data_IF_050844451376
#
_entry.id   IF_050844451376
#
_cell.length_a   1.000
_cell.length_b   1.000
_cell.length_c   1.000
_cell.angle_alpha   90.00
_cell.angle_beta   90.00
_cell.angle_gamma   90.00
#
_symmetry.space_group_name_H-M   'P 1'
#
loop_
_entity.id
_entity.type
_entity.pdbx_description
1 polymer ?
#
# COMPACT_ATOMS: atom_id res chain seq x y z
N UNK A 1 -3.33 -16.08 -25.98
CA UNK A 1 -1.92 -15.32 -25.88
C UNK A 1 -1.69 -14.55 -24.51
N UNK A 2 -2.87 -14.33 -24.06
CA UNK A 2 -2.88 -13.81 -22.61
C UNK A 2 -2.23 -14.85 -21.29
N UNK A 3 -2.65 -15.88 -21.26
CA UNK A 3 -2.39 -16.97 -20.54
C UNK A 3 -0.60 -17.36 -20.70
N UNK A 4 0.19 -17.54 -21.33
CA UNK A 4 1.27 -17.76 -21.93
C UNK A 4 1.98 -16.88 -20.88
N UNK A 5 2.00 -15.61 -20.97
CA UNK A 5 2.74 -14.16 -20.61
C UNK A 5 2.64 -14.40 -19.52
N UNK A 6 1.39 -15.14 -18.66
CA UNK A 6 1.39 -14.92 -16.64
C UNK A 6 2.61 -15.98 -16.55
N UNK A 7 2.34 -17.42 -17.25
CA UNK A 7 2.76 -18.42 -16.89
C UNK A 7 4.48 -18.12 -16.75
N UNK A 8 4.76 -17.06 -17.97
CA UNK A 8 6.11 -17.26 -18.00
C UNK A 8 6.77 -16.17 -17.07
N UNK A 9 5.82 -15.30 -16.91
CA UNK A 9 6.18 -14.15 -15.60
C UNK A 9 6.18 -14.97 -14.43
N UNK A 10 5.40 -15.84 -13.87
CA UNK A 10 5.09 -16.75 -12.20
C UNK A 10 6.27 -17.20 -12.26
N UNK A 11 6.83 -17.87 -13.73
CA UNK A 11 8.36 -18.77 -13.45
C UNK A 11 9.32 -18.10 -13.83
N UNK A 12 9.60 -16.99 -13.97
CA UNK A 12 10.85 -15.96 -13.94
C UNK A 12 10.79 -15.78 -12.78
N UNK A 13 9.52 -15.13 -11.93
CA UNK A 13 9.59 -15.24 -10.18
C UNK A 13 10.09 -16.12 -9.43
N UNK A 14 9.30 -17.30 -10.02
CA UNK A 14 9.66 -18.36 -9.06
C UNK A 14 11.38 -18.90 -9.05
N UNK A 15 11.99 -19.02 -10.56
CA UNK A 15 13.33 -19.08 -10.40
C UNK A 15 14.05 -18.01 -9.57
N UNK A 16 13.60 -16.68 -9.78
CA UNK A 16 14.69 -16.11 -8.86
C UNK A 16 14.44 -15.75 -7.25
N UNK A 17 13.32 -16.34 -6.83
CA UNK A 17 13.04 -17.14 -5.37
C UNK A 17 13.76 -17.93 -4.87
N UNK A 18 14.27 -18.99 -5.76
CA UNK A 18 15.12 -20.33 -5.80
C UNK A 18 16.52 -19.94 -6.12
N UNK A 19 16.79 -18.83 -6.79
CA UNK A 19 18.27 -18.12 -6.36
C UNK A 19 18.07 -17.31 -5.30
N UNK A 20 17.23 -16.65 -4.55
CA UNK A 20 18.08 -15.64 -3.80
C UNK A 20 17.63 -16.54 -2.33
N UNK A 21 16.67 -17.68 -1.75
CA UNK A 21 16.37 -18.74 -1.26
C UNK A 21 17.24 -20.36 -1.23
N UNK A 22 18.78 -20.43 -0.96
CA UNK A 22 19.64 -21.27 -1.01
C UNK A 22 18.59 -22.88 -0.24
N UNK A 23 18.42 -23.69 -0.71
CA UNK A 23 17.81 -24.86 -0.39
C UNK A 23 15.83 -24.95 -0.75
N UNK A 24 16.18 -23.74 -0.95
CA UNK A 24 14.11 -23.75 -1.54
C UNK A 24 13.23 -24.46 -2.36
N UNK A 25 14.14 -25.16 -3.14
CA UNK A 25 14.02 -25.82 -4.19
C UNK A 25 13.97 -27.35 -3.65
N UNK A 26 14.72 -28.19 -2.76
CA UNK A 26 14.67 -29.22 -2.09
C UNK A 26 13.64 -29.12 -1.30
N UNK A 27 13.68 -27.85 -0.68
CA UNK A 27 12.23 -28.09 0.84
C UNK A 27 11.02 -28.03 -0.23
N UNK A 28 11.20 -27.25 -0.89
CA UNK A 28 9.10 -27.33 -1.46
C UNK A 28 8.97 -29.11 -2.51
N UNK A 29 10.38 -29.86 -2.71
CA UNK A 29 9.81 -30.66 -3.64
C UNK A 29 9.76 -32.13 -2.71
N UNK A 30 10.16 -31.65 -1.05
CA UNK A 30 9.94 -32.78 0.47
C UNK A 30 8.72 -32.35 0.60
N UNK A 31 8.29 -31.21 0.50
CA UNK A 31 7.36 -30.84 1.20
C UNK A 31 5.96 -31.44 0.34
N UNK A 32 4.67 -31.65 1.98
CA UNK A 32 3.36 -31.78 1.32
C UNK A 32 2.75 -30.22 0.78
N UNK A 33 1.44 -30.44 0.65
CA UNK A 33 0.80 -29.35 -0.15
C UNK A 33 0.61 -28.82 1.00
N UNK A 34 0.21 -28.66 2.39
CA UNK A 34 0.12 -27.51 3.28
C UNK A 34 1.17 -26.94 3.40
N UNK A 35 2.29 -27.68 3.67
CA UNK A 35 3.65 -26.96 3.88
C UNK A 35 3.95 -26.02 2.44
N UNK A 36 3.45 -26.37 1.23
CA UNK A 36 3.67 -25.30 0.49
C UNK A 36 2.96 -23.73 0.34
N UNK A 37 1.71 -24.23 0.60
CA UNK A 37 0.95 -23.07 0.82
C UNK A 37 1.14 -22.42 2.17
N UNK A 38 1.78 -23.09 3.00
CA UNK A 38 2.63 -22.37 4.21
C UNK A 38 3.34 -21.29 3.72
N UNK A 39 4.68 -21.74 3.04
CA UNK A 39 5.88 -21.69 2.42
C UNK A 39 5.69 -20.17 1.40
N UNK A 40 4.91 -20.07 0.98
CA UNK A 40 3.53 -19.52 -0.24
C UNK A 40 3.53 -18.51 0.94
N UNK A 41 2.47 -18.28 2.02
CA UNK A 41 2.04 -17.25 3.17
C UNK A 41 3.50 -16.49 3.44
N UNK A 42 4.18 -17.58 3.85
CA UNK A 42 5.36 -16.88 4.41
C UNK A 42 5.86 -16.13 3.56
N UNK A 43 6.06 -16.18 2.73
CA UNK A 43 6.91 -15.62 1.54
C UNK A 43 5.38 -14.12 1.01
N UNK A 44 4.48 -14.29 1.02
CA UNK A 44 3.52 -13.11 0.59
C UNK A 44 3.55 -12.12 1.98
N UNK A 45 3.60 -12.97 2.91
CA UNK A 45 3.64 -11.79 4.24
C UNK A 45 5.16 -11.13 4.66
N UNK A 46 5.95 -11.61 4.05
CA UNK A 46 7.10 -10.81 4.23
C UNK A 46 7.33 -9.69 2.79
N UNK A 47 7.02 -10.56 1.61
CA UNK A 47 6.87 -9.00 0.84
C UNK A 47 5.72 -8.05 1.24
N UNK A 48 4.69 -8.65 1.60
CA UNK A 48 3.69 -7.28 2.19
C UNK A 48 3.91 -6.38 3.29
N UNK A 49 4.86 -7.34 4.12
CA UNK A 49 5.90 -6.55 5.42
C UNK A 49 6.87 -5.33 4.68
N UNK A 50 7.65 -5.84 3.50
CA UNK A 50 8.79 -4.43 2.94
C UNK A 50 7.74 -3.99 1.56
N UNK A 51 7.04 -3.99 1.47
CA UNK A 51 5.77 -2.96 0.70
C UNK A 51 5.52 -1.87 1.94
N UNK A 52 4.76 -2.32 2.96
CA UNK A 52 4.58 -1.48 4.26
C UNK A 52 5.44 -1.12 4.92
N UNK A 53 6.93 -1.19 5.06
CA UNK A 53 7.82 -1.16 5.59
C UNK A 53 8.48 0.50 4.85
N UNK A 54 8.83 0.50 3.06
CA UNK A 54 8.76 1.22 2.18
C UNK A 54 7.54 2.35 2.11
N UNK A 55 6.54 2.14 2.57
CA UNK A 55 5.27 3.29 2.74
C UNK A 55 5.57 3.81 3.56
N UNK A 56 6.00 3.28 5.14
CA UNK A 56 6.27 3.59 6.10
C UNK A 56 6.75 5.01 6.39
N UNK A 57 8.24 4.54 5.97
CA UNK A 57 9.72 5.20 5.84
C UNK A 57 9.33 6.37 4.59
N UNK A 58 8.65 6.56 4.00
CA UNK A 58 8.11 7.56 3.24
C UNK A 58 7.20 8.27 3.76
N UNK A 59 5.89 7.73 4.01
CA UNK A 59 5.12 8.74 5.01
C UNK A 59 5.92 9.78 6.17
N UNK A 60 6.78 9.52 6.75
CA UNK A 60 7.74 10.25 7.69
C UNK A 60 8.58 11.17 7.34
N UNK A 61 8.77 10.25 5.79
CA UNK A 61 9.75 11.39 5.38
C UNK A 61 9.42 12.81 4.91
N UNK A 62 7.86 12.34 4.00
CA UNK A 62 7.09 13.67 3.48
C UNK A 62 6.64 14.24 4.62
N UNK A 63 6.50 13.78 5.46
CA UNK A 63 5.98 14.62 6.92
C UNK A 63 6.62 15.65 7.17
N UNK A 64 8.12 14.96 7.55
CA UNK A 64 9.15 15.97 8.11
C UNK A 64 9.23 16.93 6.69
N UNK A 65 9.54 16.58 5.50
CA UNK A 65 9.96 17.33 4.36
C UNK A 65 9.02 18.74 4.35
N UNK A 66 7.94 18.38 4.82
CA UNK A 66 6.92 19.37 4.56
C UNK A 66 6.71 20.18 6.09
N UNK A 67 6.82 19.63 6.97
CA UNK A 67 6.80 20.84 8.06
C UNK A 67 8.21 21.57 8.52
N UNK A 68 7.85 22.96 8.75
CA UNK A 68 8.38 24.29 8.23
C UNK A 68 9.50 24.02 9.28
N UNK A 69 10.83 24.50 9.31
CA UNK A 69 11.73 24.04 10.42
C UNK A 69 11.21 24.90 11.67
N UNK A 70 11.45 23.97 12.93
CA UNK A 70 11.21 24.67 13.61
C UNK A 70 9.38 24.92 14.06
N UNK A 71 9.35 24.69 13.35
CA UNK A 71 7.36 24.38 13.65
C UNK A 71 6.84 22.90 13.82
N UNK A 72 6.06 23.27 13.93
CA UNK A 72 4.92 21.60 14.03
C UNK A 72 3.61 21.71 12.94
N UNK A 73 3.08 20.85 12.45
CA UNK A 73 1.90 20.71 12.12
C UNK A 73 0.42 21.26 12.55
N UNK A 74 -0.36 22.06 12.14
CA UNK A 74 -1.73 22.11 13.24
C UNK A 74 -2.51 21.98 12.19
N UNK A 75 -3.57 21.04 11.84
CA UNK A 75 -3.22 20.22 13.42
C UNK A 75 -2.33 18.97 13.43
N UNK A 76 -1.24 18.66 14.17
CA UNK A 76 -0.10 17.33 14.15
C UNK A 76 -0.75 16.33 13.11
N UNK A 77 0.09 15.94 12.31
CA UNK A 77 0.26 14.61 11.50
C UNK A 77 1.13 13.42 12.20
N UNK A 78 0.66 12.51 12.49
CA UNK A 78 1.14 11.27 12.81
C UNK A 78 1.44 10.34 11.71
N UNK A 79 2.86 10.07 12.10
CA UNK A 79 3.08 9.21 10.63
C UNK A 79 2.23 8.18 10.37
N UNK A 80 1.48 7.55 11.23
CA UNK A 80 1.11 6.44 10.82
C UNK A 80 -0.89 5.98 11.21
N UNK A 81 -1.31 7.30 10.83
CA UNK A 81 -2.44 7.82 11.00
C UNK A 81 -3.21 8.32 9.01
N UNK A 82 -3.54 7.60 8.44
CA UNK A 82 -3.95 8.52 7.23
C UNK A 82 -4.96 8.81 6.63
N UNK A 83 -5.97 8.68 7.67
CA UNK A 83 -7.08 9.95 7.72
C UNK A 83 -6.82 11.01 8.46
N UNK A 84 -5.91 11.76 8.19
CA UNK A 84 -5.64 12.71 8.87
C UNK A 84 -4.54 13.92 7.58
N UNK A 85 -4.24 12.73 6.71
CA UNK A 85 -3.96 13.43 5.69
C UNK A 85 -4.20 13.71 4.80
N UNK A 86 -4.21 14.47 3.47
CA UNK A 86 -4.46 14.53 2.24
C UNK A 86 -5.22 15.73 1.94
N UNK A 87 -6.51 15.57 1.57
CA UNK A 87 -7.40 16.77 1.79
C UNK A 87 -8.15 17.36 3.10
N UNK A 88 -8.02 16.25 4.14
CA UNK A 88 -8.87 16.29 5.28
C UNK A 88 -7.17 17.30 6.02
N UNK A 89 -6.22 17.96 5.69
CA UNK A 89 -5.46 18.77 6.41
C UNK A 89 -4.75 20.37 5.51
N UNK A 90 -5.28 21.02 6.00
CA UNK A 90 -4.46 22.56 5.45
C UNK A 90 -3.31 22.17 4.18
N UNK A 91 -2.57 21.88 5.18
CA UNK A 91 -1.26 21.61 4.50
C UNK A 91 -1.07 20.99 3.53
N UNK A 92 -1.55 19.65 3.95
CA UNK A 92 -1.44 18.57 2.49
C UNK A 92 -2.85 18.79 1.76
N UNK A 93 -3.90 19.38 1.80
CA UNK A 93 -4.80 20.06 0.78
C UNK A 93 -3.90 21.02 -0.20
N UNK A 94 -3.75 21.56 0.29
CA UNK A 94 -2.97 22.85 -0.10
C UNK A 94 -1.84 22.65 -1.14
N UNK A 95 -1.10 21.81 -0.95
CA UNK A 95 -0.10 20.51 -1.96
C UNK A 95 -0.91 19.71 -2.93
N UNK A 96 -1.83 19.29 -2.67
CA UNK A 96 -2.29 18.05 -3.37
C UNK A 96 -3.50 18.85 -4.66
N UNK A 97 -3.83 20.26 -4.36
CA UNK A 97 -4.78 21.68 -4.56
C UNK A 97 -4.53 21.37 -6.23
N UNK A 98 -4.83 20.83 -7.49
CA UNK A 98 -4.46 21.12 -8.60
C UNK A 98 -3.58 22.78 -8.98
N UNK A 99 -3.30 22.47 -9.93
CA UNK A 99 -2.40 24.09 -10.06
C UNK A 99 -3.30 25.53 -10.50
N UNK A 100 -4.31 24.84 -11.37
CA UNK A 100 -5.57 25.68 -11.40
C UNK A 100 -6.64 25.98 -10.65
N UNK A 101 -6.28 26.25 -9.55
CA UNK A 101 -7.73 25.59 -8.49
C UNK A 101 -6.72 26.62 -7.44
N UNK A 102 -7.57 27.40 -6.35
CA UNK A 102 -6.82 27.94 -5.58
C UNK A 102 -7.50 27.73 -3.94
N UNK A 103 -6.84 26.80 -3.22
CA UNK A 103 -6.90 26.26 -2.02
C UNK A 103 -7.14 27.54 -1.07
N UNK A 104 -7.24 28.50 -1.12
CA UNK A 104 -7.84 29.11 -0.08
C UNK A 104 -9.20 30.12 -0.71
N UNK A 105 -9.95 29.19 -1.52
CA UNK A 105 -11.26 29.18 -2.09
C UNK A 105 -12.33 28.08 -1.32
N UNK A 106 -13.07 28.36 -0.24
CA UNK A 106 -13.93 27.18 0.63
C UNK A 106 -14.62 26.51 -0.26
N UNK A 107 -14.88 27.01 -1.30
CA UNK A 107 -15.63 25.75 -2.60
C UNK A 107 -14.94 24.88 -3.00
N UNK A 108 -13.46 24.93 -2.93
CA UNK A 108 -12.52 24.08 -3.48
C UNK A 108 -12.41 22.99 -2.12
N UNK A 109 -12.19 23.48 -1.00
CA UNK A 109 -11.96 23.39 0.17
C UNK A 109 -13.51 22.05 0.91
N UNK A 110 -14.15 22.44 0.39
CA UNK A 110 -15.45 21.32 0.43
C UNK A 110 -15.61 20.09 -0.92
N UNK A 111 -15.47 20.69 -1.96
CA UNK A 111 -15.46 20.00 -3.22
C UNK A 111 -14.78 19.24 -3.49
N UNK A 112 -13.13 19.38 -3.40
CA UNK A 112 -12.01 18.35 -3.86
C UNK A 112 -12.26 16.92 -2.96
N UNK A 113 -12.02 16.90 -1.13
CA UNK A 113 -12.17 16.15 -0.45
C UNK A 113 -13.56 14.95 -0.96
N UNK A 114 -14.68 15.35 -1.34
CA UNK A 114 -16.02 15.11 -1.61
C UNK A 114 -15.18 14.07 -3.03
N UNK A 115 -15.05 14.58 -3.82
CA UNK A 115 -14.60 13.95 -5.45
C UNK A 115 -13.78 13.44 -5.34
N UNK A 116 -12.66 13.12 -4.26
CA UNK A 116 -11.53 12.63 -4.56
C UNK A 116 -11.32 11.72 -3.31
N UNK A 117 -12.38 11.58 -2.19
CA UNK A 117 -12.36 10.69 -1.44
C UNK A 117 -12.57 9.21 -1.79
N UNK A 118 -11.72 7.96 -1.85
CA UNK A 118 -11.82 6.78 -2.32
C UNK A 118 -12.67 6.11 -1.53
N UNK A 119 -13.77 5.83 -2.30
CA UNK A 119 -14.91 4.91 -1.59
C UNK A 119 -14.50 3.49 -1.39
N UNK A 120 -14.53 3.45 0.07
CA UNK A 120 -14.04 1.90 0.06
C UNK A 120 -15.23 0.87 -0.31
N UNK A 121 -14.97 0.07 -1.23
CA UNK A 121 -15.07 -0.83 -1.62
C UNK A 121 -15.91 -1.70 -0.58
N UNK A 122 -16.81 -1.91 -0.08
CA UNK A 122 -17.48 -3.27 0.71
C UNK A 122 -16.80 -4.38 0.57
N UNK A 123 -15.82 -5.06 1.66
CA UNK A 123 -14.97 -5.74 1.83
C UNK A 123 -16.41 -7.04 1.47
N UNK A 124 -16.05 -8.20 0.12
CA UNK A 124 -17.31 -8.80 -0.18
C UNK A 124 -16.70 -9.97 1.23
N UNK A 125 -17.90 -9.91 2.35
CA UNK A 125 -18.07 -11.03 2.95
C UNK A 125 -18.52 -12.30 2.32
N UNK A 126 -17.64 -13.20 2.47
CA UNK A 126 -17.62 -14.36 1.74
C UNK A 126 -18.21 -15.67 3.04
N UNK A 127 -19.49 -15.53 3.53
CA UNK A 127 -19.89 -16.39 4.31
C UNK A 127 -20.83 -16.80 3.74
N UNK A 128 -20.06 -18.27 3.81
CA UNK A 128 -20.35 -19.88 3.27
C UNK A 128 -21.67 -20.48 4.14
N UNK A 129 -22.90 -20.30 3.85
CA UNK A 129 -23.43 -21.38 4.71
C UNK A 129 -24.25 -22.25 3.23
N UNK A 130 -23.32 -23.71 3.21
CA UNK A 130 -24.14 -25.13 2.61
C UNK A 130 -24.03 -25.72 3.25
N UNK A 131 -25.69 -25.63 3.37
CA UNK A 131 -26.32 -26.73 3.83
C UNK A 131 -25.81 -28.13 2.81
#
# INVERSE_FOLDING_TARGET
MQFVDREWKEYAVFCELLHMIPGLEARLMESSEEQVVNIADLIQKGANGARADDTKGMKAAVIDWITPKGQSLNPHIPCNVKSRCGFNHERTGALLCPAGLDWANTEYMVELPSRFSFKKHPAQNKHETHE
#
